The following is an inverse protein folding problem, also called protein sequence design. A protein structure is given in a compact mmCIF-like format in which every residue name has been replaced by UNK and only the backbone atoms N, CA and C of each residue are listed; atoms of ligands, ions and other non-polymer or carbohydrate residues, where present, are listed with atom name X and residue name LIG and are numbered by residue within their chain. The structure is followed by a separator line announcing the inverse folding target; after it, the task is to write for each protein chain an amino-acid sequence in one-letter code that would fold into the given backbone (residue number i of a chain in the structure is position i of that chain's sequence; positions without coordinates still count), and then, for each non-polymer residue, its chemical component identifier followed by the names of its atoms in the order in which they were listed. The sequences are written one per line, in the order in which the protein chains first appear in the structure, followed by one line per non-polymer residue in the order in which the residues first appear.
data_IF_601624730735
#
_entry.id   IF_601624730735
#
_cell.length_a   1.000
_cell.length_b   1.000
_cell.length_c   1.000
_cell.angle_alpha   90.00
_cell.angle_beta   90.00
_cell.angle_gamma   90.00
#
_symmetry.space_group_name_H-M   'P 1'
#
loop_
_entity.id
_entity.type
_entity.pdbx_description
1 polymer ?
#
# COMPACT_ATOMS: atom_id res chain seq x y z
N UNK A 1 -18.93 -11.31 4.10
CA UNK A 1 -17.45 -10.18 4.04
C UNK A 1 -17.41 -9.85 5.15
N UNK A 2 -16.21 -9.73 5.54
CA UNK A 2 -15.59 -9.81 7.23
C UNK A 2 -15.07 -8.38 7.31
N UNK A 3 -15.56 -7.90 8.22
CA UNK A 3 -15.30 -6.22 8.71
C UNK A 3 -13.73 -6.07 8.35
N UNK A 4 -12.79 -7.03 8.27
CA UNK A 4 -11.36 -6.05 7.68
C UNK A 4 -11.08 -6.25 6.73
N UNK A 5 -11.71 -6.91 5.25
CA UNK A 5 -11.26 -7.44 3.45
C UNK A 5 -11.96 -5.35 3.64
N UNK A 6 -13.19 -5.42 4.06
CA UNK A 6 -13.95 -3.84 3.83
C UNK A 6 -12.89 -2.92 4.00
N UNK A 7 -11.90 -2.91 4.99
CA UNK A 7 -11.19 -1.67 5.64
C UNK A 7 -10.14 -1.88 4.94
N UNK A 8 -9.42 -3.20 4.50
CA UNK A 8 -8.77 -3.56 3.57
C UNK A 8 -8.58 -2.60 2.35
N UNK A 9 -9.91 -3.19 1.35
CA UNK A 9 -10.43 -2.32 0.40
C UNK A 9 -10.36 -0.90 0.67
N UNK A 10 -10.86 -0.31 1.40
CA UNK A 10 -10.81 0.98 1.31
C UNK A 10 -9.69 1.83 1.94
N UNK A 11 -8.76 1.44 2.32
CA UNK A 11 -7.13 1.37 2.48
C UNK A 11 -6.32 1.29 1.29
N UNK A 12 -6.53 -0.02 0.18
CA UNK A 12 -5.99 0.28 -0.79
C UNK A 12 -6.63 1.61 -2.19
N UNK A 13 -8.26 1.70 -2.02
CA UNK A 13 -8.25 2.99 -2.69
C UNK A 13 -7.63 3.72 -2.45
N UNK A 14 -7.66 4.32 -1.24
CA UNK A 14 -6.99 5.56 -0.60
C UNK A 14 -5.87 5.59 -1.43
N UNK A 15 -5.06 4.77 -0.85
CA UNK A 15 -3.29 4.46 -1.69
C UNK A 15 -3.29 4.55 -3.16
N UNK A 16 -3.93 3.59 -3.44
CA UNK A 16 -4.20 4.06 -5.20
C UNK A 16 -4.50 5.28 -5.81
N UNK A 17 -5.45 6.23 -5.29
CA UNK A 17 -5.64 7.34 -5.34
C UNK A 17 -4.47 8.07 -5.48
N UNK A 18 -3.94 7.92 -3.63
CA UNK A 18 -2.54 9.26 -2.86
C UNK A 18 -1.04 8.99 -4.61
N UNK A 19 -1.11 7.29 -5.34
CA UNK A 19 -0.02 6.56 -6.20
C UNK A 19 -0.40 7.72 -7.38
N UNK A 20 -2.03 7.27 -7.77
CA UNK A 20 -2.41 8.21 -9.22
C UNK A 20 -1.96 9.77 -9.18
N UNK A 21 -2.24 10.44 -8.08
CA UNK A 21 -2.19 11.91 -7.92
C UNK A 21 -0.55 12.36 -7.57
N UNK A 22 0.15 11.70 -6.52
CA UNK A 22 1.38 11.79 -6.55
C UNK A 22 2.19 11.89 -7.78
N UNK A 23 2.03 10.60 -8.64
CA UNK A 23 2.71 10.19 -9.83
C UNK A 23 2.54 10.61 -10.99
N UNK A 24 0.88 11.65 -11.00
CA UNK A 24 0.05 12.15 -11.85
C UNK A 24 0.23 10.93 -13.26
N UNK A 25 -0.55 9.50 -12.89
CA UNK A 25 -0.40 7.84 -13.13
C UNK A 25 -1.78 7.92 -13.54
N UNK A 26 -2.10 7.44 -14.33
CA UNK A 26 -3.82 6.69 -14.40
C UNK A 26 -4.20 6.08 -13.32
N UNK A 27 -5.23 5.91 -12.90
CA UNK A 27 -5.58 5.16 -12.00
C UNK A 27 -5.43 3.50 -11.87
N UNK A 28 -5.55 2.95 -12.82
CA UNK A 28 -5.03 1.66 -13.37
C UNK A 28 -3.70 1.38 -13.43
N UNK A 29 -2.92 2.32 -13.75
CA UNK A 29 -1.59 2.15 -13.62
C UNK A 29 -1.11 2.02 -12.39
N UNK A 30 -1.44 3.42 -11.57
CA UNK A 30 -1.77 3.28 -9.68
C UNK A 30 -1.61 2.15 -8.96
N UNK A 31 -2.79 1.46 -9.79
CA UNK A 31 -3.15 0.05 -9.09
C UNK A 31 -2.05 -0.86 -9.46
N UNK A 32 -2.25 -1.07 -10.30
CA UNK A 32 -0.92 -2.37 -11.31
C UNK A 32 0.12 -2.21 -10.39
N UNK A 33 0.74 -0.66 -10.53
CA UNK A 33 2.04 -0.77 -9.67
C UNK A 33 1.62 -1.24 -8.44
N UNK A 34 0.30 -0.68 -7.34
CA UNK A 34 0.58 -0.91 -5.90
C UNK A 34 0.32 -2.82 -5.96
N UNK A 35 -0.23 -3.03 -6.61
CA UNK A 35 -0.25 -4.57 -6.79
C UNK A 35 0.52 -5.00 -7.11
N UNK A 36 1.80 -4.85 -7.40
CA UNK A 36 3.04 -5.93 -8.07
C UNK A 36 4.12 -4.67 -6.96
N UNK A 37 3.66 -4.41 -6.04
CA UNK A 37 4.79 -3.75 -4.67
C UNK A 37 4.73 -4.86 -3.79
N UNK A 38 6.02 -5.11 -3.16
CA UNK A 38 6.04 -6.07 -1.99
C UNK A 38 5.18 -5.15 -0.64
N UNK A 39 4.87 -4.06 -0.42
CA UNK A 39 3.93 -3.17 -0.10
C UNK A 39 2.19 -4.17 0.12
N UNK A 40 1.98 -4.18 -1.21
CA UNK A 40 0.38 -4.88 -1.22
C UNK A 40 0.97 -6.13 -0.69
N UNK A 41 1.81 -6.80 -0.82
CA UNK A 41 2.02 -8.06 -0.51
C UNK A 41 2.07 -8.10 1.23
N UNK A 42 2.51 -7.60 1.94
CA UNK A 42 2.66 -7.12 3.56
C UNK A 42 1.14 -6.48 3.58
N UNK A 43 0.65 -5.71 3.19
CA UNK A 43 -0.54 -5.09 3.35
C UNK A 43 -1.72 -6.18 3.58
N UNK A 44 -1.72 -7.43 2.34
CA UNK A 44 -2.56 -8.21 2.56
C UNK A 44 -2.58 -9.45 3.62
N UNK A 45 -0.97 -9.47 3.92
CA UNK A 45 -0.86 -10.52 4.82
C UNK A 45 -1.00 -10.12 6.25
N UNK A 46 -1.88 -10.99 7.04
CA UNK A 46 -2.23 -11.23 8.25
C UNK A 46 -1.54 -11.05 9.58
N UNK A 47 -0.30 -11.45 8.89
CA UNK A 47 0.43 -11.66 10.04
C UNK A 47 1.86 -9.94 10.40
N UNK A 48 1.70 -9.78 9.48
CA UNK A 48 2.10 -8.07 9.34
C UNK A 48 1.32 -7.23 10.67
N UNK A 49 0.24 -7.59 10.22
CA UNK A 49 -0.82 -6.26 10.33
C UNK A 49 -0.71 -4.88 9.76
N UNK A 50 -0.26 -4.78 8.81
CA UNK A 50 0.23 -4.07 8.13
C UNK A 50 -1.50 -3.24 7.96
N UNK A 51 -2.30 -4.20 7.35
CA UNK A 51 -3.85 -3.48 6.98
C UNK A 51 -4.60 -2.94 8.36
N UNK A 52 -3.82 -2.79 9.64
CA UNK A 52 -4.21 -1.75 10.61
C UNK A 52 -4.03 -0.64 10.87
N UNK A 53 -2.84 -0.36 10.16
CA UNK A 53 -1.93 0.43 10.13
C UNK A 53 -2.86 2.03 9.00
N UNK A 54 -2.80 2.77 9.59
CA UNK A 54 -3.17 4.13 8.50
C UNK A 54 -2.75 4.06 7.10
N UNK A 55 -3.35 4.49 5.77
CA UNK A 55 -3.12 4.25 4.39
C UNK A 55 -1.83 5.10 3.98
N UNK A 56 -1.67 6.50 4.91
CA UNK A 56 -0.58 6.94 4.89
C UNK A 56 0.72 6.42 4.95
N UNK A 57 0.89 5.79 6.01
CA UNK A 57 2.07 4.54 6.41
C UNK A 57 2.21 3.93 5.88
N UNK A 58 1.14 3.42 5.17
CA UNK A 58 1.51 2.28 3.93
C UNK A 58 1.85 2.92 3.10
N UNK A 59 1.21 3.81 2.19
CA UNK A 59 2.42 4.82 1.40
C UNK A 59 3.13 5.72 1.24
N UNK A 60 4.01 5.45 2.66
CA UNK A 60 5.11 5.65 2.62
C UNK A 60 6.38 4.95 3.05
N UNK A 61 6.34 3.47 2.91
CA UNK A 61 6.52 2.30 3.10
C UNK A 61 6.60 2.22 1.66
N UNK A 62 5.57 2.22 0.73
CA UNK A 62 5.88 2.28 -0.59
C UNK A 62 6.51 3.12 -1.86
N UNK A 63 7.20 4.54 -0.98
CA UNK A 63 7.80 5.55 -1.31
C UNK A 63 9.26 4.69 -1.13
N UNK A 64 9.24 4.68 0.23
CA UNK A 64 10.74 4.15 0.34
C UNK A 64 10.80 2.60 -0.11
N UNK A 65 10.41 2.15 -0.87
CA UNK A 65 10.20 0.78 -1.42
C UNK A 65 10.64 1.56 -2.70
N UNK A 66 10.35 2.35 -3.59
CA UNK A 66 10.43 3.24 -4.82
C UNK A 66 11.92 3.51 -4.75
N UNK A 67 12.00 4.73 -3.33
CA UNK A 67 13.69 5.23 -3.83
C UNK A 67 14.63 4.02 -3.26
N UNK A 68 14.12 3.00 -2.54
CA UNK A 68 15.60 2.43 -1.89
C UNK A 68 15.44 1.06 -3.06
N UNK A 69 14.55 0.51 -3.47
CA UNK A 69 14.02 -0.60 -4.29
C UNK A 69 13.86 -2.04 -3.59
N UNK A 70 13.24 -1.56 -1.80
CA UNK A 70 12.91 -2.62 -1.35
C UNK A 70 12.43 -2.03 -0.27
N UNK A 71 11.56 -2.98 0.87
CA UNK A 71 10.39 -2.54 1.92
C UNK A 71 11.79 -2.00 3.19
N UNK A 72 11.92 -0.33 3.36
CA UNK A 72 12.56 -0.52 4.75
C UNK A 72 11.38 -0.79 5.84
N UNK A 73 11.17 -1.82 6.51
CA UNK A 73 10.55 -2.00 7.55
C UNK A 73 11.32 -1.80 8.46
N UNK A 74 11.58 -0.43 9.51
CA UNK A 74 12.08 -1.01 10.44
C UNK A 74 11.31 -2.10 11.14
N UNK A 75 12.24 -2.90 11.83
CA UNK A 75 12.29 -4.02 12.75
C UNK A 75 12.52 -3.31 14.12
N UNK A 76 11.57 -3.00 15.01
CA UNK A 76 11.97 -2.57 16.38
C UNK A 76 12.49 -3.54 17.34
#
# INVERSE_FOLDING_TARGET
MCKKDQLLEYSIQDIVDMISTDQNIEYDEAMNKFYNSEVFEKLVDKETGLYLESPEYVYDLFKDEMNFGHIIQAEI
#
